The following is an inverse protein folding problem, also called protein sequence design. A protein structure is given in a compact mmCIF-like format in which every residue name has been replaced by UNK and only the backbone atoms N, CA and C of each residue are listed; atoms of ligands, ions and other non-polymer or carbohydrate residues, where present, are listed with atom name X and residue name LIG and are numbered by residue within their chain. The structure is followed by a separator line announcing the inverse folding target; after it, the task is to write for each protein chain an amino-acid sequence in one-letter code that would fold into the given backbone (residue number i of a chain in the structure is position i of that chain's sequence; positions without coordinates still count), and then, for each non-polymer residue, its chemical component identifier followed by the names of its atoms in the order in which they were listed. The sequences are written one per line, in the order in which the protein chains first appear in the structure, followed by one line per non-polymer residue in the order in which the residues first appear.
data_IF_305839424787
#
_entry.id   IF_305839424787
#
_cell.length_a   1.000
_cell.length_b   1.000
_cell.length_c   1.000
_cell.angle_alpha   90.00
_cell.angle_beta   90.00
_cell.angle_gamma   90.00
#
_symmetry.space_group_name_H-M   'P 1'
#
loop_
_entity.id
_entity.type
_entity.pdbx_description
1 polymer ?
#
# COMPACT_ATOMS: atom_id res chain seq x y z
N UNK A 1 -8.31 23.93 -2.60
CA UNK A 1 -8.50 22.45 -3.41
C UNK A 1 -8.23 21.49 -2.11
N UNK A 2 -8.86 20.74 -1.29
CA UNK A 2 -9.27 19.81 -0.75
C UNK A 2 -8.30 19.00 -1.54
N UNK A 3 -7.45 17.86 -1.48
CA UNK A 3 -7.06 16.79 -1.80
C UNK A 3 -7.45 15.58 -0.87
N UNK A 4 -8.91 14.86 -1.74
CA UNK A 4 -9.82 13.99 -1.35
C UNK A 4 -8.94 12.97 -0.69
N UNK A 5 -7.58 12.76 -1.34
CA UNK A 5 -6.92 11.81 -0.97
C UNK A 5 -7.16 10.59 -1.91
N UNK A 6 -6.38 9.28 -2.36
CA UNK A 6 -6.49 8.02 -3.03
C UNK A 6 -7.97 7.48 -2.86
N UNK A 7 -8.18 7.62 -4.23
CA UNK A 7 -9.67 7.10 -4.42
C UNK A 7 -9.68 5.41 -3.76
N UNK A 8 -10.62 4.71 -3.23
CA UNK A 8 -10.24 3.38 -2.98
C UNK A 8 -11.11 2.95 -4.33
N UNK A 9 -10.83 2.01 -4.45
CA UNK A 9 -11.73 1.10 -5.81
C UNK A 9 -11.41 -0.16 -4.80
N UNK A 10 -12.53 -1.00 -5.67
CA UNK A 10 -12.65 -2.70 -5.37
C UNK A 10 -12.53 -3.10 -6.45
N UNK A 11 -10.54 -3.55 -7.18
CA UNK A 11 -10.70 -4.79 -8.08
C UNK A 11 -10.22 -5.71 -7.24
N UNK A 12 -11.16 -7.20 -7.67
CA UNK A 12 -11.16 -8.40 -7.05
C UNK A 12 -9.97 -8.78 -8.18
N UNK A 13 -8.63 -9.65 -7.72
CA UNK A 13 -7.45 -9.96 -8.33
C UNK A 13 -8.02 -11.98 -8.17
N UNK A 14 -7.10 -12.49 -9.20
CA UNK A 14 -7.89 -13.58 -9.54
C UNK A 14 -7.08 -14.73 -8.08
N UNK A 15 -6.49 -14.72 -7.35
CA UNK A 15 -5.96 -14.82 -6.17
C UNK A 15 -7.23 -14.70 -5.22
N UNK A 16 -8.12 -14.02 -5.16
CA UNK A 16 -9.03 -13.30 -4.12
C UNK A 16 -9.01 -12.06 -3.16
N UNK A 17 -7.52 -11.17 -3.58
CA UNK A 17 -7.18 -10.46 -3.11
C UNK A 17 -7.90 -8.92 -3.71
N UNK A 18 -7.79 -7.85 -2.97
CA UNK A 18 -7.97 -6.69 -3.61
C UNK A 18 -7.00 -5.61 -3.45
N UNK A 19 -7.17 -5.28 -4.80
CA UNK A 19 -6.29 -4.21 -5.58
C UNK A 19 -7.44 -2.96 -4.81
N UNK A 20 -6.87 -1.79 -3.80
CA UNK A 20 -8.00 -1.39 -3.51
C UNK A 20 -7.22 -0.09 -3.50
N UNK A 21 -6.60 0.07 -3.80
CA UNK A 21 -5.66 1.98 -3.99
C UNK A 21 -4.26 1.69 -4.79
N UNK A 22 -4.39 2.75 -5.68
CA UNK A 22 -3.04 3.28 -6.47
C UNK A 22 -2.31 4.78 -5.47
N UNK A 23 -1.32 4.46 -5.47
CA UNK A 23 -0.75 5.82 -5.48
C UNK A 23 0.41 6.15 -6.42
N UNK A 24 0.52 7.40 -6.42
CA UNK A 24 1.75 8.02 -7.01
C UNK A 24 3.40 7.70 -6.66
N UNK A 25 4.03 6.69 -6.94
CA UNK A 25 5.65 6.44 -6.53
C UNK A 25 6.36 7.84 -6.62
N UNK A 26 6.16 8.28 -5.59
CA UNK A 26 6.83 9.51 -5.21
C UNK A 26 8.20 9.58 -4.63
N UNK A 27 8.36 8.38 -3.92
CA UNK A 27 9.76 8.11 -2.91
C UNK A 27 10.28 6.86 -3.93
N UNK A 28 11.46 6.11 -3.53
CA UNK A 28 11.49 4.92 -3.53
C UNK A 28 11.11 3.74 -2.56
N UNK A 29 10.88 1.93 -3.44
CA UNK A 29 10.13 1.58 -2.17
C UNK A 29 10.65 1.01 -0.70
N UNK A 30 12.03 1.13 -0.97
CA UNK A 30 12.70 1.19 0.46
C UNK A 30 12.48 2.75 1.29
N UNK A 31 12.75 3.61 0.89
CA UNK A 31 11.79 4.97 1.66
C UNK A 31 10.10 4.72 1.96
N UNK A 32 9.42 4.33 1.11
CA UNK A 32 7.76 4.09 1.27
C UNK A 32 8.01 2.55 2.07
N UNK A 33 8.36 1.83 2.32
CA UNK A 33 9.15 0.85 3.38
C UNK A 33 8.74 1.75 4.61
N UNK A 34 9.37 2.32 5.35
CA UNK A 34 9.54 3.36 5.90
C UNK A 34 8.77 4.32 6.55
N UNK A 35 8.15 4.35 5.77
CA UNK A 35 6.78 5.44 5.70
C UNK A 35 6.09 4.38 6.57
N UNK A 36 5.79 3.32 6.00
CA UNK A 36 4.47 2.42 6.26
C UNK A 36 4.85 1.84 7.96
N UNK A 37 6.50 1.38 8.16
CA UNK A 37 6.51 1.01 9.51
C UNK A 37 6.40 2.09 10.23
N UNK A 38 5.69 3.37 10.27
CA UNK A 38 5.74 4.25 11.72
C UNK A 38 4.06 5.00 11.11
N UNK A 39 3.61 4.01 10.52
CA UNK A 39 1.81 3.61 10.75
C UNK A 39 1.86 2.68 12.74
N UNK A 40 0.92 3.53 13.54
CA UNK A 40 1.05 2.82 14.79
C UNK A 40 0.37 1.20 14.67
N UNK A 41 0.86 0.34 15.27
CA UNK A 41 0.21 -0.86 15.28
C UNK A 41 -0.03 -1.83 13.80
N UNK A 42 1.28 -1.28 13.10
CA UNK A 42 1.48 -1.96 11.31
C UNK A 42 3.08 -3.16 11.98
N UNK A 43 2.95 -4.00 11.36
CA UNK A 43 4.24 -5.25 11.80
C UNK A 43 4.78 -5.58 10.11
N UNK A 44 5.46 -4.87 10.03
CA UNK A 44 6.46 -5.48 8.37
C UNK A 44 6.78 -6.75 8.11
N UNK A 45 5.81 -7.24 7.45
CA UNK A 45 6.32 -9.29 7.18
C UNK A 45 7.23 -9.36 6.37
N UNK A 46 7.24 -8.61 5.28
CA UNK A 46 8.72 -9.03 3.84
C UNK A 46 8.43 -7.51 3.16
N UNK A 47 10.11 -7.46 2.68
CA UNK A 47 10.20 -6.80 1.91
C UNK A 47 11.22 -7.35 0.84
N UNK A 48 10.47 -7.09 -0.30
CA UNK A 48 11.63 -8.03 -1.59
C UNK A 48 11.87 -6.37 -2.73
N UNK A 49 12.86 -6.58 -3.00
CA UNK A 49 13.29 -5.52 -4.00
C UNK A 49 14.72 -6.16 -5.17
N UNK A 50 14.15 -5.77 -5.85
CA UNK A 50 15.28 -6.01 -6.99
C UNK A 50 16.75 -4.97 -6.99
N UNK A 51 17.92 -5.60 -7.60
CA UNK A 51 18.84 -5.07 -7.39
C UNK A 51 18.75 -3.06 -7.99
N UNK A 52 18.02 -3.05 -8.75
CA UNK A 52 17.62 -1.89 -9.29
C UNK A 52 16.16 -1.20 -9.14
N UNK A 53 15.42 -1.86 -8.14
CA UNK A 53 13.99 -1.53 -7.87
C UNK A 53 13.07 -2.03 -8.60
N UNK A 54 13.20 -2.25 -9.50
CA UNK A 54 12.24 -2.27 -10.83
C UNK A 54 10.88 -2.86 -10.47
N UNK A 55 11.13 -4.40 -9.73
CA UNK A 55 10.00 -4.81 -8.87
C UNK A 55 10.22 -4.51 -7.54
N UNK A 56 9.62 -4.55 -6.74
CA UNK A 56 9.44 -4.50 -5.54
C UNK A 56 8.02 -4.79 -4.78
N UNK A 57 8.23 -5.60 -3.38
CA UNK A 57 6.98 -5.95 -2.69
C UNK A 57 7.19 -5.81 -1.70
N UNK A 58 6.19 -4.79 -0.69
CA UNK A 58 6.02 -4.72 0.59
C UNK A 58 4.57 -5.58 1.00
N UNK A 59 4.73 -6.56 1.88
CA UNK A 59 4.02 -7.30 2.61
C UNK A 59 3.82 -6.88 4.32
N UNK A 60 3.02 -6.28 4.63
CA UNK A 60 2.83 -5.94 6.16
C UNK A 60 1.36 -6.37 7.02
N UNK A 61 0.79 -6.19 8.08
CA UNK A 61 0.03 -6.41 9.16
C UNK A 61 -0.53 -4.81 9.39
N UNK A 62 -1.92 -4.75 9.46
CA UNK A 62 -2.28 -3.76 10.06
C UNK A 62 -3.72 -4.24 10.75
N UNK A 63 -4.07 -3.96 11.68
CA UNK A 63 -5.35 -4.30 12.47
C UNK A 63 -6.04 -5.42 12.08
N UNK A 64 -4.99 -6.44 12.12
CA UNK A 64 -5.73 -8.01 11.96
C UNK A 64 -6.17 -8.10 10.02
N UNK A 65 -5.61 -6.84 9.09
CA UNK A 65 -5.44 -7.62 8.31
C UNK A 65 -3.83 -7.50 7.38
N UNK A 66 -4.08 -8.83 5.84
CA UNK A 66 -2.75 -8.78 5.88
C UNK A 66 -2.67 -7.67 4.10
N UNK A 67 -1.73 -6.39 4.39
CA UNK A 67 -1.46 -5.63 3.17
C UNK A 67 -0.60 -6.24 2.21
N UNK A 68 -0.20 -5.52 0.64
CA UNK A 68 0.78 -6.48 -0.36
C UNK A 68 0.77 -4.62 -0.49
N UNK A 69 2.02 -4.27 -1.29
CA UNK A 69 2.34 -3.03 -2.01
C UNK A 69 3.41 -3.40 -2.97
N UNK A 70 2.90 -2.86 -4.25
CA UNK A 70 3.89 -3.59 -5.75
C UNK A 70 3.92 -2.36 -6.36
N UNK A 71 5.56 -2.01 -6.95
CA UNK A 71 5.23 -0.64 -7.60
C UNK A 71 5.19 -1.68 -8.74
N UNK A 72 4.86 -0.33 -9.60
CA UNK A 72 4.07 -0.90 -10.72
C UNK A 72 3.87 0.36 -11.81
N UNK A 73 5.16 0.52 -12.59
CA UNK A 73 4.98 1.47 -13.53
C UNK A 73 4.75 2.99 -13.13
N UNK A 74 5.07 3.41 -12.33
CA UNK A 74 5.44 5.25 -11.58
C UNK A 74 4.30 4.91 -10.60
N UNK A 75 3.66 4.35 -10.38
CA UNK A 75 2.70 4.02 -9.35
C UNK A 75 3.15 3.08 -8.13
N UNK A 76 2.58 2.76 -6.94
CA UNK A 76 2.06 1.80 -5.72
C UNK A 76 0.46 1.00 -5.96
N UNK A 77 0.85 0.15 -6.44
CA UNK A 77 -0.82 -0.45 -6.03
C UNK A 77 -1.02 -1.04 -4.78
N UNK A 78 -1.77 -0.64 -3.88
CA UNK A 78 -2.13 -1.37 -2.54
C UNK A 78 -3.09 -2.28 -3.04
N UNK A 79 -2.79 -3.76 -2.15
CA UNK A 79 -3.71 -4.52 -2.01
C UNK A 79 -3.85 -5.03 -0.37
N UNK A 80 -4.56 -6.27 -0.14
CA UNK A 80 -5.59 -6.56 1.34
C UNK A 80 -5.60 -7.82 0.78
N UNK A 81 -5.15 -8.54 1.41
CA UNK A 81 -5.60 -10.51 1.37
C UNK A 81 -6.94 -10.48 1.34
N UNK A 82 -7.18 -9.50 2.31
CA UNK A 82 -9.15 -10.08 2.93
C UNK A 82 -9.92 -9.40 2.48
N UNK A 83 -10.69 -9.61 1.26
CA UNK A 83 -11.21 -8.44 0.23
C UNK A 83 -12.67 -8.19 1.14
N UNK A 84 -12.61 -8.26 2.20
CA UNK A 84 -13.92 -7.85 3.49
C UNK A 84 -13.05 -6.52 4.44
N UNK A 85 -12.12 -6.37 3.98
CA UNK A 85 -11.35 -4.93 4.34
C UNK A 85 -12.04 -3.84 4.35
N UNK A 86 -12.33 -3.45 5.91
CA UNK A 86 -13.31 -2.54 6.36
C UNK A 86 -12.62 -1.15 5.66
N UNK A 87 -13.38 -0.09 4.67
CA UNK A 87 -12.79 0.90 3.68
C UNK A 87 -12.29 2.03 4.72
N UNK A 88 -12.73 1.90 5.71
CA UNK A 88 -12.16 2.97 6.62
C UNK A 88 -10.55 2.38 6.73
N UNK A 89 -10.25 1.48 7.11
CA UNK A 89 -8.79 0.70 6.97
C UNK A 89 -8.19 1.05 6.04
N UNK A 90 -8.82 0.24 4.82
CA UNK A 90 -7.97 0.84 3.42
C UNK A 90 -7.98 2.38 2.89
N UNK A 91 -8.53 3.33 3.64
CA UNK A 91 -8.35 4.99 3.62
C UNK A 91 -7.17 5.10 3.99
N UNK A 92 -7.47 5.02 5.36
CA UNK A 92 -6.11 4.80 6.33
C UNK A 92 -4.44 4.66 6.03
N UNK A 93 -4.60 3.28 5.18
CA UNK A 93 -3.46 2.62 4.55
C UNK A 93 -3.19 3.58 3.31
N UNK A 94 -3.90 4.15 2.66
CA UNK A 94 -3.64 4.63 1.27
C UNK A 94 -3.03 5.81 1.62
N UNK A 95 -3.89 6.94 2.66
CA UNK A 95 -3.43 8.07 3.13
C UNK A 95 -1.74 7.87 3.75
N UNK A 96 -1.64 7.10 4.43
CA UNK A 96 -0.38 6.79 5.02
C UNK A 96 0.63 6.74 3.87
N UNK A 97 0.44 5.89 2.28
CA UNK A 97 1.11 5.92 1.64
C UNK A 97 0.95 7.01 0.55
N UNK A 98 0.53 7.68 0.35
CA UNK A 98 0.32 8.65 -0.65
C UNK A 98 1.44 10.07 0.31
N UNK A 99 2.36 9.74 0.17
CA UNK A 99 3.95 10.48 0.93
C UNK A 99 3.59 12.24 0.35
N UNK A 100 2.35 12.45 -0.23
CA UNK A 100 2.39 13.70 -0.68
C UNK A 100 1.76 14.96 0.51
N UNK A 101 1.77 14.63 1.64
CA UNK A 101 1.71 15.22 2.60
C UNK A 101 3.30 15.74 3.79
N UNK A 102 4.33 15.16 3.55
CA UNK A 102 5.55 15.79 4.18
C UNK A 102 6.17 16.63 2.95
#
# INVERSE_FOLDING_TARGET
MENPGPKIVDLRMKDGSRQFADVPERVLPGQLRKIIAKLPGVEIVSFIASVAEIEAWIEFRYRDYDFAINNQNVEYWLFVRQPECPEEILREVALHCDAGQL
#
